data_IF_938000320288
#
_entry.id   IF_938000320288
#
_cell.length_a   1.000
_cell.length_b   1.000
_cell.length_c   1.000
_cell.angle_alpha   90.00
_cell.angle_beta   90.00
_cell.angle_gamma   90.00
#
_symmetry.space_group_name_H-M   'P 1'
#
loop_
_entity.id
_entity.type
_entity.pdbx_description
1 polymer ?
#
# COMPACT_ATOMS: atom_id res chain seq x y z
N UNK A 1 -21.96 -81.31 172.95
CA UNK A 1 -21.11 -81.07 175.19
C UNK A 1 -22.50 -80.27 175.74
N UNK A 2 -23.27 -81.20 176.55
CA UNK A 2 -23.95 -81.23 178.03
C UNK A 2 -24.67 -80.80 177.90
N UNK A 3 -26.14 -81.82 177.55
CA UNK A 3 -27.22 -81.97 178.91
C UNK A 3 -27.52 -80.92 179.59
N UNK A 4 -28.99 -81.38 179.39
CA UNK A 4 -29.83 -81.84 180.36
C UNK A 4 -31.34 -81.96 179.60
N UNK A 5 -31.99 -82.67 179.40
CA UNK A 5 -33.47 -82.86 178.84
C UNK A 5 -34.53 -82.92 179.71
N UNK A 6 -35.52 -82.36 179.04
CA UNK A 6 -36.93 -82.15 179.44
C UNK A 6 -37.84 -82.47 178.04
N UNK A 7 -38.83 -83.61 178.44
CA UNK A 7 -39.57 -83.93 177.08
C UNK A 7 -40.72 -83.12 176.77
N UNK A 8 -40.26 -82.90 175.30
CA UNK A 8 -41.51 -82.04 174.81
C UNK A 8 -42.25 -83.07 173.75
N UNK A 9 -43.82 -82.41 173.28
CA UNK A 9 -44.55 -83.80 172.97
C UNK A 9 -44.43 -83.57 171.46
N UNK A 10 -45.06 -84.83 170.60
CA UNK A 10 -44.90 -84.72 168.94
C UNK A 10 -45.70 -83.63 168.22
N UNK A 11 -46.05 -82.82 168.87
CA UNK A 11 -46.93 -81.71 168.16
C UNK A 11 -45.81 -80.35 167.97
N UNK A 12 -44.41 -80.80 168.45
CA UNK A 12 -43.24 -79.76 168.09
C UNK A 12 -42.56 -80.66 166.98
N UNK A 13 -42.26 -81.99 166.58
CA UNK A 13 -41.66 -82.32 165.50
C UNK A 13 -42.54 -82.17 164.38
N UNK A 14 -44.32 -82.21 164.68
CA UNK A 14 -44.63 -82.02 163.11
C UNK A 14 -44.34 -80.44 162.70
N UNK A 15 -44.19 -79.58 163.33
CA UNK A 15 -43.82 -77.88 163.28
C UNK A 15 -42.48 -77.63 162.29
N UNK A 16 -41.73 -78.18 162.97
CA UNK A 16 -40.13 -78.05 162.50
C UNK A 16 -40.08 -79.04 160.90
N UNK A 17 -40.88 -80.33 160.54
CA UNK A 17 -40.86 -80.78 158.87
C UNK A 17 -41.97 -79.88 158.47
N UNK A 18 -43.10 -79.23 158.70
CA UNK A 18 -43.88 -78.22 157.74
C UNK A 18 -42.44 -77.25 157.44
N UNK A 19 -41.72 -76.35 158.29
CA UNK A 19 -40.53 -75.21 158.25
C UNK A 19 -39.61 -75.69 157.46
N UNK A 20 -39.03 -76.79 157.38
CA UNK A 20 -38.04 -77.62 156.52
C UNK A 20 -38.19 -77.90 154.98
N UNK A 21 -39.59 -78.12 154.78
CA UNK A 21 -40.05 -78.36 153.37
C UNK A 21 -40.55 -77.41 153.18
N UNK A 22 -41.02 -75.64 153.33
CA UNK A 22 -41.29 -74.42 153.19
C UNK A 22 -39.97 -73.80 152.74
N UNK A 23 -38.99 -74.00 153.66
CA UNK A 23 -37.51 -73.60 153.31
C UNK A 23 -36.94 -74.54 152.47
N UNK A 24 -36.98 -75.57 151.96
CA UNK A 24 -36.72 -76.41 150.61
C UNK A 24 -37.03 -75.79 149.59
N UNK A 25 -38.58 -75.85 149.46
CA UNK A 25 -39.07 -75.15 148.23
C UNK A 25 -38.87 -73.62 148.03
N UNK A 26 -38.61 -72.77 148.97
CA UNK A 26 -38.38 -71.65 148.64
C UNK A 26 -36.49 -71.28 147.55
N UNK A 27 -35.71 -72.80 148.09
CA UNK A 27 -34.28 -72.82 147.49
C UNK A 27 -34.72 -73.10 146.14
N UNK A 28 -35.51 -74.42 145.67
CA UNK A 28 -35.92 -74.72 144.57
C UNK A 28 -36.42 -73.78 143.37
N UNK A 29 -37.40 -72.84 144.24
CA UNK A 29 -37.81 -71.55 143.44
C UNK A 29 -37.03 -70.35 143.31
N UNK A 30 -35.92 -70.16 144.57
CA UNK A 30 -34.76 -69.47 143.48
C UNK A 30 -33.69 -69.94 142.68
N UNK A 31 -33.77 -70.98 142.45
CA UNK A 31 -32.64 -71.50 141.90
C UNK A 31 -33.16 -71.24 140.59
N UNK A 32 -34.27 -72.30 140.35
CA UNK A 32 -35.31 -71.90 139.16
C UNK A 32 -35.37 -70.24 138.69
N UNK A 33 -35.73 -69.30 139.58
CA UNK A 33 -35.51 -67.95 139.21
C UNK A 33 -33.97 -67.20 138.37
N UNK A 34 -33.54 -67.90 139.16
CA UNK A 34 -31.79 -68.06 138.78
C UNK A 34 -31.06 -68.31 137.33
N UNK A 35 -32.03 -69.89 137.28
CA UNK A 35 -31.60 -70.43 135.75
C UNK A 35 -32.40 -69.98 134.92
N UNK A 36 -33.62 -69.18 135.11
CA UNK A 36 -34.41 -68.44 134.01
C UNK A 36 -33.69 -67.37 134.03
N UNK A 37 -33.07 -66.31 134.76
CA UNK A 37 -32.29 -65.09 134.58
C UNK A 37 -31.68 -65.54 133.52
N UNK A 38 -30.22 -66.60 133.58
CA UNK A 38 -29.24 -66.67 133.06
C UNK A 38 -29.28 -66.99 131.68
N UNK A 39 -30.74 -68.05 131.35
CA UNK A 39 -31.30 -68.58 130.33
C UNK A 39 -31.71 -67.38 129.27
N UNK A 40 -32.32 -66.52 129.96
CA UNK A 40 -32.72 -64.96 129.79
C UNK A 40 -31.53 -64.10 128.56
N UNK A 41 -30.74 -63.79 129.53
CA UNK A 41 -29.64 -63.54 129.25
C UNK A 41 -28.82 -63.71 128.39
N UNK A 42 -28.40 -65.44 128.18
CA UNK A 42 -27.96 -65.83 127.30
C UNK A 42 -28.82 -65.84 125.97
N UNK A 43 -29.90 -66.07 126.27
CA UNK A 43 -30.66 -66.08 124.43
C UNK A 43 -30.99 -64.46 124.06
N UNK A 44 -31.00 -63.84 125.30
CA UNK A 44 -30.79 -62.46 124.57
C UNK A 44 -29.56 -62.13 124.04
N UNK A 45 -28.21 -62.11 124.85
CA UNK A 45 -27.16 -61.90 124.05
C UNK A 45 -26.73 -62.62 122.90
N UNK A 46 -27.11 -63.54 122.77
CA UNK A 46 -26.63 -64.42 121.60
C UNK A 46 -27.96 -64.06 120.09
N UNK A 47 -29.01 -63.76 120.59
CA UNK A 47 -29.88 -62.84 120.05
C UNK A 47 -29.04 -61.28 119.26
N UNK A 48 -28.56 -60.85 119.97
CA UNK A 48 -27.98 -59.41 119.35
C UNK A 48 -26.39 -59.60 119.03
N UNK A 49 -25.88 -60.77 119.74
CA UNK A 49 -24.75 -61.36 118.50
C UNK A 49 -24.91 -61.96 117.50
N UNK A 50 -26.16 -62.33 117.09
CA UNK A 50 -26.81 -62.73 115.86
C UNK A 50 -27.00 -61.55 114.76
N UNK A 51 -27.88 -60.77 115.27
CA UNK A 51 -28.40 -59.31 115.05
C UNK A 51 -27.29 -58.77 114.64
N UNK A 52 -26.36 -58.49 114.98
CA UNK A 52 -25.03 -57.58 114.89
C UNK A 52 -24.16 -58.23 114.10
N UNK A 53 -24.09 -59.15 114.05
CA UNK A 53 -23.28 -60.54 113.16
C UNK A 53 -23.90 -60.84 111.77
N UNK A 54 -25.69 -60.63 111.37
CA UNK A 54 -25.91 -60.57 110.57
C UNK A 54 -25.98 -59.38 109.81
N UNK A 55 -26.09 -58.28 110.82
CA UNK A 55 -25.64 -56.93 109.92
C UNK A 55 -24.62 -56.91 109.34
N UNK A 56 -23.36 -57.31 109.91
CA UNK A 56 -22.15 -56.87 109.35
C UNK A 56 -21.64 -57.82 108.05
N UNK A 57 -22.42 -59.25 108.22
CA UNK A 57 -22.42 -60.05 106.62
C UNK A 57 -23.36 -59.17 105.64
N UNK A 58 -24.25 -58.57 106.02
CA UNK A 58 -25.30 -58.23 104.84
C UNK A 58 -23.82 -56.84 104.45
N UNK A 59 -23.98 -55.79 105.40
CA UNK A 59 -22.74 -55.24 105.14
C UNK A 59 -21.91 -54.98 104.12
N UNK A 60 -20.96 -56.39 104.18
CA UNK A 60 -19.76 -57.27 103.30
C UNK A 60 -19.92 -57.62 102.00
N UNK A 61 -21.81 -58.15 102.14
CA UNK A 61 -22.37 -58.75 101.07
C UNK A 61 -22.25 -57.52 100.11
N UNK A 62 -23.31 -56.27 100.52
CA UNK A 62 -23.48 -54.68 99.71
C UNK A 62 -22.35 -54.25 99.43
N UNK A 63 -21.08 -54.01 99.90
CA UNK A 63 -19.60 -53.42 99.76
C UNK A 63 -19.31 -54.51 98.77
N UNK A 64 -19.15 -55.66 98.82
CA UNK A 64 -18.85 -56.37 97.69
C UNK A 64 -19.62 -56.58 96.45
N UNK A 65 -20.80 -56.58 96.67
CA UNK A 65 -21.99 -56.32 95.00
C UNK A 65 -22.23 -54.95 94.92
N UNK A 66 -21.87 -53.94 95.77
CA UNK A 66 -21.38 -52.34 95.08
C UNK A 66 -20.19 -52.46 94.43
N UNK A 67 -18.96 -52.67 94.63
CA UNK A 67 -17.67 -53.22 94.08
C UNK A 67 -17.88 -53.64 92.74
N UNK A 68 -18.63 -55.12 92.79
CA UNK A 68 -19.16 -55.78 91.01
C UNK A 68 -19.89 -55.10 90.63
N UNK A 69 -20.96 -54.24 90.97
CA UNK A 69 -21.80 -53.40 90.37
C UNK A 69 -20.75 -52.37 89.11
N UNK A 70 -20.03 -51.66 89.97
CA UNK A 70 -19.27 -49.93 89.73
C UNK A 70 -18.31 -51.01 89.18
N UNK A 71 -17.55 -52.45 89.16
CA UNK A 71 -16.84 -53.09 88.10
C UNK A 71 -17.54 -53.34 86.85
N UNK A 72 -18.27 -53.85 86.64
CA UNK A 72 -19.40 -54.00 85.88
C UNK A 72 -19.88 -52.91 84.90
N UNK A 73 -20.22 -51.76 85.79
CA UNK A 73 -20.20 -50.50 85.20
C UNK A 73 -19.09 -49.99 84.59
N UNK A 74 -18.35 -49.93 85.10
CA UNK A 74 -17.26 -49.35 84.42
C UNK A 74 -16.27 -50.00 83.35
N UNK A 75 -16.57 -51.88 83.75
CA UNK A 75 -16.49 -52.32 81.73
C UNK A 75 -17.54 -51.90 80.83
N UNK A 76 -18.33 -52.10 81.16
CA UNK A 76 -20.03 -51.60 80.12
C UNK A 76 -19.30 -50.20 79.80
N UNK A 77 -19.02 -48.68 80.52
CA UNK A 77 -18.63 -47.66 79.99
C UNK A 77 -17.59 -47.72 79.05
N UNK A 78 -16.48 -48.36 79.41
CA UNK A 78 -15.37 -48.63 78.42
C UNK A 78 -15.45 -49.77 77.15
N UNK A 79 -16.60 -50.39 77.38
CA UNK A 79 -16.86 -51.24 76.01
C UNK A 79 -17.94 -50.33 75.16
N UNK A 80 -18.84 -49.15 75.58
CA UNK A 80 -19.64 -48.60 74.98
C UNK A 80 -18.71 -47.05 74.59
N UNK A 81 -17.42 -46.92 74.79
CA UNK A 81 -16.19 -45.96 74.91
C UNK A 81 -15.83 -46.49 73.48
N UNK A 82 -15.17 -47.73 73.92
CA UNK A 82 -14.46 -47.97 72.80
C UNK A 82 -14.95 -48.56 71.38
N UNK A 83 -16.61 -48.69 71.78
CA UNK A 83 -17.35 -48.88 70.43
C UNK A 83 -17.60 -47.54 69.96
N UNK A 84 -17.95 -46.50 69.94
CA UNK A 84 -17.85 -45.64 69.62
C UNK A 84 -17.19 -44.36 69.47
N UNK A 85 -16.18 -45.10 69.79
CA UNK A 85 -14.43 -44.62 69.26
C UNK A 85 -14.25 -45.47 67.56
N UNK A 86 -14.86 -46.88 67.79
CA UNK A 86 -14.23 -47.72 66.88
C UNK A 86 -15.33 -46.93 65.33
N UNK A 87 -16.78 -46.51 65.88
CA UNK A 87 -17.55 -46.21 64.61
C UNK A 87 -17.30 -44.67 64.44
N UNK A 88 -16.82 -44.00 65.41
CA UNK A 88 -16.25 -42.54 64.53
C UNK A 88 -14.76 -42.69 63.86
N UNK A 89 -14.41 -43.64 64.12
CA UNK A 89 -13.00 -43.78 63.35
C UNK A 89 -13.41 -44.44 61.94
N UNK A 90 -14.02 -45.44 61.55
CA UNK A 90 -14.66 -46.41 60.61
C UNK A 90 -15.77 -45.12 59.42
N UNK A 91 -16.14 -44.13 60.45
CA UNK A 91 -16.86 -43.38 59.74
C UNK A 91 -15.50 -42.07 59.12
N UNK A 92 -15.12 -41.25 60.06
CA UNK A 92 -13.81 -40.22 59.91
C UNK A 92 -13.00 -40.89 58.73
N UNK A 93 -12.75 -42.47 58.75
CA UNK A 93 -12.35 -42.98 57.60
C UNK A 93 -13.16 -42.88 56.08
N UNK A 94 -14.14 -43.63 56.26
CA UNK A 94 -15.38 -43.39 55.01
C UNK A 94 -15.26 -41.50 54.28
N UNK A 95 -15.44 -40.95 55.43
CA UNK A 95 -15.28 -39.15 55.56
C UNK A 95 -14.49 -39.09 54.39
N UNK A 96 -13.46 -39.48 54.58
CA UNK A 96 -11.68 -39.20 54.31
C UNK A 96 -11.60 -40.03 52.92
N UNK A 97 -12.30 -41.23 52.60
CA UNK A 97 -12.17 -41.73 51.09
C UNK A 97 -12.87 -41.04 50.17
N UNK A 98 -14.08 -40.45 50.94
CA UNK A 98 -15.37 -39.97 49.94
C UNK A 98 -15.06 -38.59 49.77
N UNK A 99 -13.77 -38.12 50.84
CA UNK A 99 -13.67 -36.68 50.25
C UNK A 99 -11.79 -36.04 49.21
N UNK A 100 -11.69 -37.85 49.42
CA UNK A 100 -10.39 -37.64 48.67
C UNK A 100 -11.31 -38.15 47.31
N UNK A 101 -11.87 -39.36 47.09
CA UNK A 101 -11.95 -39.31 45.93
C UNK A 101 -13.12 -38.07 45.13
N UNK A 102 -13.70 -37.41 45.75
CA UNK A 102 -14.30 -36.06 45.47
C UNK A 102 -13.24 -35.33 44.70
N UNK A 103 -12.52 -35.02 45.56
CA UNK A 103 -11.12 -34.14 45.21
C UNK A 103 -10.44 -34.71 43.98
N UNK A 104 -10.42 -35.87 43.98
CA UNK A 104 -9.90 -36.86 42.60
C UNK A 104 -10.81 -36.59 41.27
N UNK A 105 -12.46 -36.40 41.75
CA UNK A 105 -13.20 -36.07 40.43
C UNK A 105 -12.93 -34.85 40.03
N UNK A 106 -13.26 -33.76 40.89
CA UNK A 106 -13.44 -32.62 40.55
C UNK A 106 -11.52 -32.34 39.86
N UNK A 107 -10.79 -32.75 40.30
CA UNK A 107 -9.32 -32.87 39.63
C UNK A 107 -9.51 -32.86 38.25
N UNK A 108 -9.95 -34.39 38.04
CA UNK A 108 -10.11 -34.91 36.72
C UNK A 108 -10.99 -34.24 35.48
N UNK A 109 -12.19 -33.34 36.78
CA UNK A 109 -13.03 -32.79 35.50
C UNK A 109 -12.55 -30.86 35.64
N UNK A 110 -11.63 -30.51 36.24
CA UNK A 110 -10.78 -29.59 36.14
C UNK A 110 -9.76 -29.57 34.87
N UNK A 111 -8.83 -30.76 35.08
CA UNK A 111 -8.14 -31.04 34.00
C UNK A 111 -8.51 -31.09 32.88
N UNK A 112 -9.93 -32.00 32.51
CA UNK A 112 -10.76 -32.21 31.50
C UNK A 112 -11.27 -30.73 30.75
N UNK A 113 -12.05 -29.83 31.48
CA UNK A 113 -12.29 -28.64 31.11
C UNK A 113 -11.29 -27.38 30.88
N UNK A 114 -10.08 -27.59 31.85
CA UNK A 114 -8.60 -27.13 31.00
C UNK A 114 -8.57 -27.61 29.47
N UNK A 115 -8.25 -28.73 29.19
CA UNK A 115 -8.31 -29.76 27.89
C UNK A 115 -8.77 -28.60 27.21
N UNK A 116 -10.18 -28.85 27.46
CA UNK A 116 -11.54 -28.54 26.30
C UNK A 116 -11.24 -27.17 26.03
N UNK A 117 -11.07 -26.02 26.99
CA UNK A 117 -10.60 -24.47 26.81
C UNK A 117 -9.43 -24.35 26.15
N UNK A 118 -8.21 -24.85 26.37
CA UNK A 118 -6.91 -25.02 25.66
C UNK A 118 -7.29 -24.95 24.04
N UNK A 119 -8.03 -26.43 23.60
CA UNK A 119 -8.18 -26.48 22.57
C UNK A 119 -8.75 -25.94 21.76
N UNK A 120 -10.15 -25.28 22.41
CA UNK A 120 -11.00 -24.37 21.81
C UNK A 120 -9.88 -22.97 21.74
N UNK A 121 -9.66 -22.66 22.19
CA UNK A 121 -8.58 -21.85 22.39
C UNK A 121 -7.96 -21.55 20.97
N UNK A 122 -6.92 -22.64 21.10
CA UNK A 122 -5.93 -22.68 20.38
C UNK A 122 -6.44 -23.07 18.65
N UNK A 123 -7.50 -23.72 18.88
CA UNK A 123 -8.38 -23.92 17.29
C UNK A 123 -8.94 -22.47 16.71
N UNK A 124 -9.60 -21.72 17.55
CA UNK A 124 -9.92 -20.24 17.14
C UNK A 124 -9.13 -19.66 16.86
N UNK A 125 -7.94 -19.37 17.57
CA UNK A 125 -7.03 -18.68 17.16
C UNK A 125 -6.35 -18.96 16.22
N UNK A 126 -5.69 -20.95 15.42
CA UNK A 126 -5.65 -21.35 14.10
C UNK A 126 -6.45 -21.04 13.23
N UNK A 127 -7.73 -20.55 13.28
CA UNK A 127 -8.22 -20.00 12.11
C UNK A 127 -8.83 -19.02 12.01
N UNK A 128 -8.59 -18.28 12.91
CA UNK A 128 -8.01 -16.69 12.63
C UNK A 128 -6.90 -15.95 11.90
N UNK A 129 -5.43 -16.90 12.66
CA UNK A 129 -4.64 -17.11 11.93
C UNK A 129 -4.54 -17.17 10.29
N UNK A 130 -4.90 -18.26 9.62
CA UNK A 130 -5.83 -18.63 8.71
C UNK A 130 -6.62 -18.01 7.85
N UNK A 131 -7.53 -16.90 8.66
CA UNK A 131 -8.52 -16.31 7.53
C UNK A 131 -7.40 -14.72 7.52
N UNK A 132 -6.63 -14.45 8.47
CA UNK A 132 -5.44 -13.00 8.43
C UNK A 132 -4.78 -13.39 7.50
N UNK A 133 -4.33 -14.63 7.82
CA UNK A 133 -2.80 -15.13 6.61
C UNK A 133 -3.53 -15.29 4.99
N UNK A 134 -4.88 -15.76 4.84
CA UNK A 134 -5.65 -15.52 3.60
C UNK A 134 -5.88 -14.34 2.90
N UNK A 135 -6.18 -13.20 4.01
CA UNK A 135 -6.03 -11.72 3.52
C UNK A 135 -5.21 -11.14 2.82
N UNK A 136 -3.83 -11.37 4.17
CA UNK A 136 -2.52 -10.91 3.90
C UNK A 136 -2.03 -11.43 2.33
N UNK A 137 -2.06 -12.78 2.01
CA UNK A 137 -2.21 -13.13 0.75
C UNK A 137 -3.01 -12.44 -0.38
N UNK A 138 -4.39 -12.01 -0.21
CA UNK A 138 -5.00 -11.34 -1.44
C UNK A 138 -4.36 -9.68 -1.39
N UNK A 139 -3.83 -9.27 -0.39
CA UNK A 139 -2.89 -8.13 -0.35
C UNK A 139 -1.84 -7.79 -1.09
N UNK A 140 -1.32 -8.92 -0.81
CA UNK A 140 -0.11 -9.14 -1.38
C UNK A 140 -0.06 -9.50 -3.05
N UNK A 141 -0.58 -10.27 -3.49
CA UNK A 141 -1.14 -10.31 -4.88
C UNK A 141 -1.73 -9.01 -5.61
N UNK A 142 -2.88 -8.01 -4.53
CA UNK A 142 -2.97 -7.42 -5.37
C UNK A 142 -1.59 -6.26 -5.40
N UNK A 143 -0.83 -6.56 -4.25
CA UNK A 143 0.24 -5.33 -4.61
C UNK A 143 1.38 -5.70 -5.80
N UNK A 144 1.39 -7.24 -5.95
CA UNK A 144 2.50 -7.31 -7.08
C UNK A 144 1.57 -7.05 -8.27
N UNK A 145 0.62 -7.20 -8.35
CA UNK A 145 -0.70 -6.84 -9.37
C UNK A 145 -0.25 -5.54 -9.73
N UNK A 146 -0.19 -4.53 -8.81
CA UNK A 146 -0.50 -3.48 -9.02
C UNK A 146 1.39 -2.90 -8.94
N UNK A 147 2.03 -3.64 -8.85
CA UNK A 147 3.72 -3.01 -9.29
C UNK A 147 3.89 -3.60 -10.63
N UNK A 148 3.64 -4.75 -11.02
CA UNK A 148 3.52 -5.42 -12.20
C UNK A 148 2.83 -4.15 -13.69
N UNK A 149 1.67 -3.46 -13.02
CA UNK A 149 1.12 -2.28 -13.62
C UNK A 149 1.84 -1.08 -13.49
N UNK A 150 2.42 -0.69 -12.59
CA UNK A 150 3.16 0.18 -12.56
C UNK A 150 4.69 0.20 -13.12
N UNK A 151 5.09 -1.19 -13.17
CA UNK A 151 6.58 -1.22 -14.14
C UNK A 151 6.23 -1.28 -15.55
N UNK A 152 5.10 -1.78 -16.09
CA UNK A 152 4.78 -1.65 -17.34
C UNK A 152 4.43 -0.72 -17.43
N UNK A 153 3.65 0.37 -17.00
CA UNK A 153 3.58 1.97 -17.14
C UNK A 153 4.98 2.93 -17.15
N UNK A 154 5.87 2.33 -16.45
CA UNK A 154 7.29 3.49 -15.94
C UNK A 154 7.97 2.81 -17.56
N UNK A 155 8.01 1.96 -18.56
CA UNK A 155 8.64 1.60 -19.23
C UNK A 155 7.95 2.56 -20.70
N UNK A 156 6.88 1.59 -20.22
CA UNK A 156 6.02 3.24 -21.57
C UNK A 156 5.80 4.80 -21.43
N UNK A 157 6.10 4.96 -19.90
CA UNK A 157 6.64 6.45 -20.04
C UNK A 157 7.82 6.82 -20.19
N UNK A 158 8.66 6.23 -19.72
CA UNK A 158 10.04 6.28 -20.45
C UNK A 158 10.44 5.98 -21.94
N UNK A 159 9.76 5.64 -22.64
CA UNK A 159 10.09 6.37 -24.15
C UNK A 159 9.34 7.12 -24.36
N UNK A 160 7.86 7.44 -24.04
CA UNK A 160 7.22 8.20 -24.39
C UNK A 160 8.11 9.89 -24.10
N UNK A 161 8.58 9.57 -23.19
CA UNK A 161 9.74 10.82 -22.67
C UNK A 161 10.93 11.05 -23.46
N UNK A 162 11.00 10.05 -24.14
CA UNK A 162 12.29 10.20 -25.42
C UNK A 162 11.32 10.46 -26.11
N UNK A 163 10.64 9.83 -27.23
CA UNK A 163 9.93 10.21 -28.11
C UNK A 163 9.36 11.93 -28.17
N UNK A 164 8.82 12.42 -27.39
CA UNK A 164 8.92 13.94 -26.40
C UNK A 164 10.11 14.55 -26.65
N UNK A 165 11.24 14.26 -25.79
CA UNK A 165 12.19 14.49 -25.97
C UNK A 165 13.20 15.40 -27.70
N UNK A 166 13.01 14.02 -28.77
CA UNK A 166 13.04 14.13 -30.16
C UNK A 166 12.48 15.18 -30.68
N UNK A 167 10.72 14.76 -29.98
CA UNK A 167 9.75 15.90 -30.91
C UNK A 167 9.87 17.50 -30.52
N UNK A 168 10.46 17.72 -29.48
CA UNK A 168 11.11 19.25 -29.14
C UNK A 168 12.22 19.81 -29.80
N UNK A 169 13.11 18.53 -29.85
CA UNK A 169 14.16 18.96 -30.98
C UNK A 169 14.41 19.06 -32.04
N UNK A 170 13.48 18.20 -32.88
CA UNK A 170 12.66 18.74 -33.98
C UNK A 170 11.89 20.15 -34.13
N UNK A 171 11.17 20.44 -33.29
CA UNK A 171 10.39 21.59 -33.05
C UNK A 171 11.57 23.06 -32.60
N UNK A 172 12.43 22.67 -32.36
CA UNK A 172 13.56 23.70 -31.75
C UNK A 172 14.42 23.85 -33.29
N UNK A 173 14.43 22.85 -34.46
CA UNK A 173 15.11 22.96 -35.29
C UNK A 173 13.75 23.76 -36.36
N UNK A 174 12.84 22.88 -36.44
CA UNK A 174 11.75 23.95 -37.35
C UNK A 174 11.75 25.32 -36.88
N UNK A 175 11.57 26.25 -35.21
CA UNK A 175 11.62 27.48 -35.22
C UNK A 175 13.26 28.14 -35.69
N UNK A 176 14.04 27.33 -35.70
CA UNK A 176 15.45 27.84 -36.16
C UNK A 176 15.19 28.47 -37.99
N UNK A 177 14.07 28.25 -38.54
CA UNK A 177 13.91 28.10 -39.91
C UNK A 177 12.60 29.67 -40.37
N UNK A 178 11.73 28.96 -39.56
CA UNK A 178 10.58 29.33 -39.40
C UNK A 178 10.45 31.48 -38.32
N UNK A 179 11.42 31.38 -37.73
CA UNK A 179 11.51 32.18 -36.47
C UNK A 179 12.15 33.53 -37.08
N UNK A 180 12.02 34.92 -37.36
CA UNK A 180 13.03 35.60 -38.11
C UNK A 180 13.31 36.76 -36.94
N UNK A 181 13.03 36.52 -35.70
CA UNK A 181 14.10 37.41 -34.31
C UNK A 181 14.57 36.66 -33.18
N UNK A 182 14.36 35.21 -33.32
CA UNK A 182 14.79 33.96 -32.51
C UNK A 182 16.18 34.09 -32.57
N UNK A 183 17.12 34.11 -31.49
CA UNK A 183 18.67 34.36 -31.14
C UNK A 183 19.22 32.76 -31.26
N UNK A 184 17.94 31.91 -31.25
CA UNK A 184 18.66 30.44 -31.19
C UNK A 184 19.36 29.90 -32.65
N UNK A 185 20.27 30.23 -32.95
CA UNK A 185 20.94 29.73 -33.38
C UNK A 185 21.18 30.91 -34.90
N UNK A 186 21.45 32.00 -34.70
CA UNK A 186 21.81 33.09 -35.10
C UNK A 186 23.82 33.60 -35.52
N UNK A 187 23.86 33.72 -36.66
CA UNK A 187 25.28 34.00 -36.98
C UNK A 187 25.12 35.92 -37.21
N UNK A 188 25.29 36.86 -36.56
CA UNK A 188 25.93 37.73 -36.31
C UNK A 188 25.20 38.84 -34.97
N UNK A 189 26.50 39.41 -34.63
CA UNK A 189 26.10 40.31 -33.60
C UNK A 189 25.13 41.46 -33.81
N UNK A 190 24.04 41.64 -33.01
CA UNK A 190 23.10 42.65 -32.91
C UNK A 190 23.76 43.96 -33.06
N UNK A 191 23.55 44.60 -33.70
CA UNK A 191 23.86 45.74 -34.09
C UNK A 191 22.83 46.91 -33.12
N UNK A 192 23.15 47.24 -31.57
CA UNK A 192 22.52 47.94 -30.58
C UNK A 192 21.28 48.91 -31.21
N UNK A 193 20.25 48.48 -30.75
CA UNK A 193 18.81 49.04 -31.50
C UNK A 193 18.11 49.22 -32.86
N UNK A 194 18.68 48.01 -33.70
CA UNK A 194 17.71 47.46 -34.40
C UNK A 194 17.04 46.31 -34.61
N UNK A 195 16.21 46.13 -34.50
CA UNK A 195 15.08 44.86 -34.96
C UNK A 195 15.82 44.07 -36.38
N UNK A 196 16.47 44.00 -36.65
CA UNK A 196 16.75 43.78 -38.25
C UNK A 196 16.30 41.91 -38.01
N UNK A 197 15.71 41.40 -39.03
CA UNK A 197 15.71 39.64 -39.35
C UNK A 197 16.90 39.19 -39.18
N UNK A 198 16.67 38.09 -39.03
CA UNK A 198 17.96 37.22 -39.24
C UNK A 198 17.99 36.45 -40.43
N UNK A 199 18.45 36.68 -41.51
CA UNK A 199 18.52 36.48 -42.91
C UNK A 199 18.82 35.34 -42.99
N UNK A 200 19.88 34.46 -42.00
CA UNK A 200 20.42 33.39 -42.27
C UNK A 200 20.43 32.38 -40.61
N UNK A 201 20.67 30.91 -40.93
CA UNK A 201 20.97 30.26 -39.43
C UNK A 201 22.00 30.24 -38.95
N UNK A 202 22.72 29.80 -37.63
CA UNK A 202 23.37 29.32 -37.53
C UNK A 202 23.84 27.76 -37.64
N UNK A 203 25.22 27.49 -37.98
CA UNK A 203 25.48 26.21 -38.17
C UNK A 203 24.56 25.13 -37.79
N UNK A 204 23.74 23.89 -38.08
CA UNK A 204 22.55 23.32 -37.91
C UNK A 204 23.38 22.23 -37.17
N UNK A 205 25.08 22.02 -36.85
CA UNK A 205 25.69 20.83 -36.34
C UNK A 205 24.94 20.91 -34.98
N UNK A 206 25.39 21.82 -34.50
CA UNK A 206 24.75 21.37 -32.85
C UNK A 206 23.72 20.86 -32.80
N UNK A 207 22.32 21.08 -33.02
CA UNK A 207 20.80 21.06 -33.08
C UNK A 207 20.80 19.24 -34.03
N UNK A 208 21.86 19.26 -35.00
CA UNK A 208 21.63 17.84 -35.58
C UNK A 208 22.40 16.72 -34.53
N UNK A 209 23.71 17.11 -33.75
CA UNK A 209 24.06 16.20 -33.39
C UNK A 209 23.14 16.06 -32.14
N UNK A 210 22.60 17.34 -30.98
CA UNK A 210 21.20 17.12 -30.21
C UNK A 210 20.06 16.39 -30.57
N UNK A 211 20.00 16.09 -31.99
CA UNK A 211 18.91 15.21 -32.30
C UNK A 211 19.50 13.43 -32.44
N UNK A 212 20.52 13.45 -33.15
CA UNK A 212 20.98 12.14 -33.23
C UNK A 212 21.62 11.17 -31.87
N UNK A 213 21.77 12.52 -30.89
CA UNK A 213 21.87 12.04 -29.40
C UNK A 213 20.20 11.25 -28.82
N UNK A 214 19.43 12.25 -29.17
CA UNK A 214 18.10 11.77 -28.38
C UNK A 214 17.43 10.48 -29.65
N UNK A 215 17.74 10.44 -30.75
CA UNK A 215 17.60 9.42 -31.57
C UNK A 215 17.87 8.11 -30.88
N UNK A 216 19.36 8.19 -30.85
CA UNK A 216 20.07 7.13 -30.13
C UNK A 216 20.06 6.28 -28.80
N UNK A 217 19.30 7.44 -28.00
CA UNK A 217 18.97 6.93 -26.94
C UNK A 217 17.48 5.57 -26.55
N UNK A 218 17.02 5.89 -27.72
CA UNK A 218 15.39 5.26 -27.93
C UNK A 218 16.06 4.05 -28.62
N UNK A 219 17.22 3.96 -29.54
CA UNK A 219 17.18 2.73 -29.98
C UNK A 219 15.47 2.76 -31.13
N UNK A 220 14.76 2.98 -31.38
CA UNK A 220 13.04 2.88 -32.15
C UNK A 220 13.19 3.77 -32.79
N UNK A 221 14.20 4.41 -33.16
CA UNK A 221 14.03 5.85 -33.63
C UNK A 221 14.97 5.47 -35.39
N UNK A 222 14.92 4.41 -36.15
CA UNK A 222 16.48 4.20 -37.19
C UNK A 222 15.55 5.74 -38.86
N UNK A 223 14.13 6.12 -38.68
CA UNK A 223 13.76 7.03 -39.70
C UNK A 223 14.52 8.39 -39.49
N UNK A 224 14.37 8.66 -37.75
CA UNK A 224 15.22 9.88 -37.55
C UNK A 224 16.66 9.55 -37.96
N UNK A 225 17.39 9.03 -37.42
CA UNK A 225 18.90 8.82 -38.04
C UNK A 225 19.08 9.06 -39.46
N UNK A 226 18.32 8.03 -40.13
CA UNK A 226 18.67 7.82 -41.85
C UNK A 226 18.08 9.47 -42.63
N UNK A 227 17.36 10.32 -41.76
CA UNK A 227 16.95 11.70 -42.38
C UNK A 227 18.10 12.81 -41.52
N UNK A 228 18.66 12.44 -40.44
CA UNK A 228 19.50 13.47 -39.91
C UNK A 228 20.94 13.12 -41.15
N UNK A 229 21.19 11.77 -41.47
CA UNK A 229 22.37 11.60 -42.21
C UNK A 229 22.61 12.03 -43.58
N UNK A 230 20.98 11.94 -43.93
CA UNK A 230 20.78 12.18 -45.34
C UNK A 230 21.01 13.82 -46.08
N UNK A 231 20.96 14.48 -44.56
CA UNK A 231 21.31 16.12 -44.56
C UNK A 231 22.29 16.45 -45.33
N UNK A 232 22.90 17.09 -46.22
CA UNK A 232 24.28 17.29 -47.01
C UNK A 232 24.98 18.55 -45.84
N UNK A 233 25.81 18.20 -46.14
CA UNK A 233 26.80 18.48 -45.31
C UNK A 233 27.35 19.95 -45.21
N UNK A 234 27.18 20.39 -46.32
CA UNK A 234 27.59 21.89 -46.42
C UNK A 234 26.48 22.61 -45.82
N UNK A 235 24.95 22.20 -45.64
CA UNK A 235 24.21 22.73 -44.79
C UNK A 235 24.69 22.81 -43.00
N UNK A 236 25.36 21.84 -42.94
CA UNK A 236 25.78 21.87 -41.46
C UNK A 236 26.86 22.72 -40.82
N UNK A 237 27.94 23.38 -42.11
CA UNK A 237 28.31 24.08 -41.75
C UNK A 237 28.26 25.44 -42.09
N UNK A 238 27.68 25.94 -43.49
CA UNK A 238 27.53 26.99 -43.56
C UNK A 238 25.87 27.85 -43.07
N UNK A 239 25.27 26.68 -42.40
CA UNK A 239 23.62 27.14 -42.19
C UNK A 239 23.09 27.53 -43.12
N UNK A 240 21.44 27.70 -43.20
CA UNK A 240 20.45 27.85 -44.25
C UNK A 240 19.99 29.06 -44.33
N UNK A 241 19.43 29.53 -45.20
CA UNK A 241 18.72 31.02 -45.29
C UNK A 241 17.37 30.81 -45.00
N UNK A 242 16.86 31.38 -44.43
CA UNK A 242 15.10 32.01 -43.61
C UNK A 242 14.30 31.74 -44.86
N UNK A 243 13.33 31.31 -44.46
CA UNK A 243 12.16 32.19 -45.74
C UNK A 243 12.70 33.62 -45.50
N UNK A 244 12.32 34.41 -44.40
CA UNK A 244 12.65 35.78 -44.86
C UNK A 244 13.90 36.35 -45.54
N UNK A 245 15.03 35.81 -45.23
CA UNK A 245 16.15 36.26 -45.50
C UNK A 245 15.96 35.37 -46.91
N UNK A 246 15.39 34.68 -47.33
CA UNK A 246 15.41 34.06 -49.05
C UNK A 246 14.40 35.13 -49.84
N UNK A 247 13.33 35.73 -49.04
CA UNK A 247 12.74 36.87 -49.75
C UNK A 247 13.33 37.42 -49.67
N UNK A 248 13.95 38.40 -48.63
CA UNK A 248 14.61 39.44 -48.92
C UNK A 248 15.94 39.68 -50.11
N UNK A 249 16.64 38.43 -50.02
CA UNK A 249 17.67 38.32 -51.54
C UNK A 249 16.73 38.62 -52.78
N UNK A 250 15.73 36.96 -52.87
CA UNK A 250 15.18 37.47 -54.14
C UNK A 250 14.92 38.63 -54.52
N UNK A 251 14.11 39.91 -53.52
CA UNK A 251 14.11 40.92 -54.36
C UNK A 251 14.85 42.02 -54.91
N UNK A 252 16.40 41.49 -54.38
CA UNK A 252 17.77 42.09 -55.09
C UNK A 252 17.99 40.95 -56.19
N UNK A 253 17.90 39.94 -56.70
CA UNK A 253 18.06 39.11 -57.28
C UNK A 253 16.78 39.22 -58.64
N UNK A 254 15.49 39.69 -58.38
CA UNK A 254 14.73 39.96 -58.81
C UNK A 254 15.10 41.70 -59.49
N UNK A 255 15.59 42.32 -58.91
CA UNK A 255 15.92 43.45 -59.70
C UNK A 255 17.00 43.79 -60.71
N UNK A 256 17.89 42.69 -60.41
CA UNK A 256 19.03 42.55 -61.46
C UNK A 256 18.38 41.51 -62.40
N UNK A 257 17.67 40.53 -62.18
CA UNK A 257 16.95 39.47 -63.29
C UNK A 257 16.09 40.34 -64.32
N UNK A 258 15.29 41.18 -63.85
CA UNK A 258 14.58 42.08 -64.81
C UNK A 258 15.44 42.53 -65.46
N UNK A 259 16.28 43.65 -65.15
CA UNK A 259 17.08 44.30 -65.70
C UNK A 259 18.33 43.46 -66.66
N UNK A 260 18.19 42.06 -67.23
CA UNK A 260 18.91 41.00 -67.85
C UNK A 260 18.05 40.04 -68.40
N UNK A 261 16.88 40.62 -68.74
CA UNK A 261 15.93 39.39 -68.78
C UNK A 261 15.68 39.27 -70.06
N UNK A 262 15.98 40.24 -71.12
CA UNK A 262 16.03 40.09 -72.73
C UNK A 262 17.43 39.74 -73.28
N UNK A 263 18.25 39.08 -72.51
CA UNK A 263 19.42 39.20 -72.92
C UNK A 263 19.74 37.35 -72.82
N UNK A 264 19.32 36.64 -74.02
CA UNK A 264 19.64 35.79 -74.74
C UNK A 264 21.00 34.51 -74.51
N UNK A 265 21.16 33.06 -74.26
CA UNK A 265 22.33 32.52 -74.10
C UNK A 265 23.81 33.30 -75.01
N UNK A 266 23.26 33.34 -76.03
CA UNK A 266 24.36 33.89 -77.27
C UNK A 266 24.62 34.80 -76.98
N UNK A 267 24.81 36.13 -75.49
CA UNK A 267 25.56 36.67 -75.11
C UNK A 267 25.36 38.27 -76.10
N UNK A 268 24.31 38.82 -75.76
CA UNK A 268 24.03 40.04 -76.70
C UNK A 268 24.71 41.43 -77.09
N UNK A 269 24.79 42.41 -77.82
CA UNK A 269 25.79 43.57 -77.70
C UNK A 269 25.14 44.62 -76.35
N UNK A 270 26.39 45.06 -75.94
CA UNK A 270 25.99 46.14 -74.78
C UNK A 270 24.23 47.00 -74.95
N UNK A 271 24.28 47.27 -75.90
CA UNK A 271 23.10 48.31 -76.18
C UNK A 271 21.53 47.38 -76.02
N UNK A 272 21.73 46.05 -76.03
CA UNK A 272 20.84 44.82 -75.51
C UNK A 272 20.20 44.72 -73.82
N UNK A 273 21.55 45.06 -73.53
CA UNK A 273 21.62 45.56 -72.16
C UNK A 273 20.95 46.54 -71.34
N UNK A 274 20.98 47.69 -72.68
CA UNK A 274 20.61 49.09 -72.21
C UNK A 274 19.30 48.90 -72.40
N UNK A 275 18.65 48.53 -73.61
CA UNK A 275 17.57 48.29 -73.99
C UNK A 275 16.48 47.76 -72.83
N UNK A 276 17.09 46.56 -72.11
CA UNK A 276 16.47 45.66 -71.53
C UNK A 276 16.88 45.97 -69.81
N UNK A 277 17.23 47.13 -69.60
CA UNK A 277 17.38 47.88 -68.22
C UNK A 277 16.12 49.33 -68.54
N UNK A 278 15.77 49.53 -69.56
CA UNK A 278 15.13 50.82 -70.18
C UNK A 278 13.41 49.94 -70.09
N UNK A 279 13.18 48.94 -70.61
CA UNK A 279 12.12 48.49 -70.66
C UNK A 279 11.85 47.69 -69.52
N UNK A 280 12.74 47.18 -68.45
CA UNK A 280 12.70 46.76 -66.94
C UNK A 280 12.22 48.19 -66.38
N UNK A 281 12.53 49.29 -66.63
CA UNK A 281 11.96 50.24 -65.41
C UNK A 281 10.98 50.80 -66.13
N UNK A 282 10.46 50.84 -67.54
CA UNK A 282 9.23 51.54 -68.27
C UNK A 282 7.77 50.35 -68.14
N UNK A 283 7.89 48.94 -68.59
CA UNK A 283 7.15 47.63 -68.54
C UNK A 283 6.75 47.47 -66.88
N UNK A 284 7.57 48.22 -66.04
CA UNK A 284 6.74 47.42 -64.56
C UNK A 284 6.68 48.62 -63.79
N UNK A 285 7.17 50.07 -63.99
CA UNK A 285 5.96 50.94 -64.06
C UNK A 285 4.47 50.92 -64.71
N UNK A 286 4.49 50.02 -65.21
CA UNK A 286 2.91 49.29 -65.44
C UNK A 286 2.48 49.02 -64.46
N UNK A 287 2.96 48.44 -63.20
CA UNK A 287 2.45 47.62 -62.22
C UNK A 287 1.41 49.10 -61.60
N UNK A 288 1.71 50.00 -61.88
CA UNK A 288 0.97 51.07 -61.69
C UNK A 288 -0.51 51.75 -62.58
N UNK A 289 0.27 50.53 -64.22
CA UNK A 289 -1.03 51.06 -64.99
C UNK A 289 -1.87 49.86 -65.01
N UNK A 290 -1.26 49.18 -64.09
CA UNK A 290 -2.65 47.85 -63.70
C UNK A 290 -3.72 47.88 -63.37
N UNK A 291 -3.68 49.10 -62.90
CA UNK A 291 -5.04 50.07 -62.19
C UNK A 291 -5.95 50.41 -63.49
N UNK A 292 -5.12 50.87 -64.48
CA UNK A 292 -5.42 51.32 -65.48
C UNK A 292 -6.01 50.47 -66.20
N UNK A 293 -5.26 49.35 -66.64
CA UNK A 293 -5.25 48.43 -68.13
C UNK A 293 -5.87 47.09 -67.76
N UNK A 294 -6.20 46.93 -66.16
CA UNK A 294 -7.29 45.96 -65.60
C UNK A 294 -8.98 45.84 -66.18
N UNK A 295 -8.99 47.27 -66.83
CA UNK A 295 -10.41 47.28 -67.60
C UNK A 295 -10.05 47.40 -69.05
N UNK A 296 -9.42 46.62 -69.34
CA UNK A 296 -9.19 46.64 -71.20
C UNK A 296 -8.70 45.29 -70.91
N UNK A 297 -10.06 44.29 -71.71
CA UNK A 297 -10.03 42.77 -72.27
C UNK A 297 -8.65 43.00 -73.35
N UNK A 298 -8.00 41.81 -72.70
CA UNK A 298 -7.16 41.17 -74.01
C UNK A 298 -5.51 41.65 -74.06
N UNK A 299 -4.99 41.87 -73.36
CA UNK A 299 -3.87 43.17 -73.43
C UNK A 299 -2.62 42.60 -72.48
N UNK A 300 -3.14 41.77 -71.26
CA UNK A 300 -2.13 41.32 -70.50
C UNK A 300 -2.18 39.60 -70.35
N UNK A 301 -0.95 39.26 -70.71
CA UNK A 301 -0.91 37.80 -69.82
C UNK A 301 -1.06 37.55 -68.84
N UNK A 302 -2.07 36.47 -68.33
CA UNK A 302 -2.70 36.39 -66.90
C UNK A 302 -1.19 36.29 -66.14
N UNK A 303 -1.21 36.08 -64.99
CA UNK A 303 -0.19 36.07 -63.83
C UNK A 303 -0.47 34.53 -63.73
N UNK A 304 0.38 33.94 -63.87
CA UNK A 304 0.13 32.32 -63.96
C UNK A 304 0.52 32.04 -62.46
N UNK A 305 -0.74 31.41 -62.07
CA UNK A 305 -1.19 30.75 -60.43
C UNK A 305 -0.63 29.58 -60.65
N UNK A 306 -0.55 28.70 -59.44
CA UNK A 306 -0.04 27.35 -58.59
C UNK A 306 -0.51 26.58 -59.72
N UNK A 307 -2.03 26.54 -60.36
CA UNK A 307 -3.02 25.60 -61.21
C UNK A 307 -2.95 25.79 -62.75
N UNK A 308 -2.34 26.99 -63.21
CA UNK A 308 -1.79 27.44 -64.83
C UNK A 308 -0.77 26.29 -65.19
N UNK A 309 -1.41 25.23 -66.11
CA UNK A 309 -0.85 24.16 -67.11
C UNK A 309 0.02 25.14 -67.90
N UNK A 310 1.46 25.12 -68.12
CA UNK A 310 2.39 25.67 -68.63
C UNK A 310 2.37 25.00 -70.11
N UNK A 311 1.50 24.86 -70.85
CA UNK A 311 1.62 24.94 -72.34
C UNK A 311 3.12 24.39 -72.85
N UNK A 312 3.44 23.40 -73.17
CA UNK A 312 4.64 23.05 -74.00
C UNK A 312 5.44 23.90 -74.99
N UNK A 313 4.91 24.63 -75.68
CA UNK A 313 4.92 25.22 -76.91
C UNK A 313 5.05 26.64 -77.08
N UNK A 314 4.66 27.49 -76.48
CA UNK A 314 5.04 28.71 -76.04
C UNK A 314 6.54 29.05 -75.35
N UNK A 315 7.46 29.70 -75.68
CA UNK A 315 8.52 30.46 -74.21
C UNK A 315 8.02 30.96 -73.85
N UNK A 316 8.09 31.06 -72.51
CA UNK A 316 7.22 32.23 -71.45
C UNK A 316 8.43 33.08 -71.34
N UNK A 317 7.70 34.38 -71.98
CA UNK A 317 8.60 35.69 -71.64
C UNK A 317 8.94 35.40 -70.22
N UNK A 318 10.67 36.06 -69.95
CA UNK A 318 10.66 36.09 -68.82
C UNK A 318 10.43 36.66 -67.88
N UNK A 319 10.18 38.03 -68.49
CA UNK A 319 9.28 39.32 -67.45
C UNK A 319 8.46 38.75 -66.94
N UNK A 320 7.16 37.84 -67.47
CA UNK A 320 6.30 37.04 -66.94
C UNK A 320 6.25 36.06 -66.26
N UNK A 321 7.24 34.92 -66.01
CA UNK A 321 7.83 34.07 -65.41
C UNK A 321 8.27 35.34 -63.87
N UNK A 322 9.22 36.10 -64.51
CA UNK A 322 9.74 36.55 -63.05
C UNK A 322 8.48 37.75 -62.25
N UNK A 323 7.83 38.01 -63.11
CA UNK A 323 6.55 38.86 -62.03
C UNK A 323 5.38 37.80 -61.56
N UNK A 324 5.35 36.48 -62.16
CA UNK A 324 4.80 35.69 -61.17
C UNK A 324 4.98 35.24 -60.08
N UNK A 325 6.66 35.11 -60.18
CA UNK A 325 7.75 34.63 -58.88
C UNK A 325 7.46 35.38 -57.57
N UNK A 326 7.83 37.02 -58.55
CA UNK A 326 7.55 37.76 -57.39
C UNK A 326 5.95 37.84 -56.55
N UNK A 327 4.91 38.22 -57.63
CA UNK A 327 3.34 37.71 -57.30
C UNK A 327 3.32 36.98 -55.79
N UNK A 328 3.63 35.70 -56.13
CA UNK A 328 3.44 34.23 -55.43
C UNK A 328 4.71 34.92 -53.92
N UNK A 329 5.69 35.36 -53.82
CA UNK A 329 6.28 35.80 -53.03
C UNK A 329 6.37 36.41 -51.99
N UNK A 330 6.09 37.65 -52.67
CA UNK A 330 5.07 38.83 -51.64
C UNK A 330 4.44 39.73 -52.17
N UNK A 331 2.98 38.90 -51.82
CA UNK A 331 1.73 39.37 -52.26
C UNK A 331 1.69 40.76 -51.75
N UNK A 332 1.36 40.96 -52.32
CA UNK A 332 0.61 43.26 -52.18
C UNK A 332 0.19 43.24 -50.96
N UNK A 333 0.07 44.13 -49.88
CA UNK A 333 -0.03 44.27 -48.54
C UNK A 333 -1.66 44.25 -48.67
N UNK A 334 -2.56 43.59 -49.76
CA UNK A 334 -3.90 43.86 -50.34
C UNK A 334 -4.65 42.73 -50.38
N UNK A 335 -3.96 41.72 -50.76
CA UNK A 335 -5.22 40.42 -51.49
C UNK A 335 -5.24 39.65 -50.19
N UNK A 336 -6.63 39.53 -49.93
CA UNK A 336 -7.18 38.20 -48.96
C UNK A 336 -6.67 37.28 -49.32
N UNK A 337 -5.15 36.77 -49.78
CA UNK A 337 -4.67 35.43 -49.95
C UNK A 337 -3.99 35.77 -48.76
N UNK A 338 -4.27 34.87 -47.70
CA UNK A 338 -3.39 34.25 -46.65
C UNK A 338 -2.64 33.59 -46.71
N UNK A 339 -1.37 34.03 -46.84
CA UNK A 339 -0.39 33.36 -47.43
C UNK A 339 -0.15 32.55 -45.86
N UNK A 340 -0.25 31.41 -46.21
CA UNK A 340 0.26 30.27 -45.22
C UNK A 340 1.19 30.25 -44.63
N UNK A 341 1.97 31.17 -43.58
CA UNK A 341 3.21 31.16 -43.28
C UNK A 341 3.54 29.63 -43.67
N UNK A 342 3.31 28.67 -43.43
CA UNK A 342 2.76 26.93 -42.76
C UNK A 342 3.44 26.21 -43.89
N UNK A 343 2.98 27.05 -45.03
CA UNK A 343 3.52 26.53 -46.49
C UNK A 343 4.50 26.87 -47.21
N UNK A 344 4.99 26.39 -47.21
CA UNK A 344 6.35 26.66 -48.40
C UNK A 344 5.94 26.70 -49.99
N UNK A 345 4.83 26.29 -50.09
CA UNK A 345 4.09 26.13 -51.46
C UNK A 345 4.80 27.48 -52.35
N UNK A 346 4.37 28.51 -52.01
CA UNK A 346 5.02 30.01 -52.80
C UNK A 346 6.42 29.87 -53.40
N UNK A 347 6.98 29.18 -52.23
CA UNK A 347 8.33 29.58 -52.48
C UNK A 347 9.03 28.15 -53.83
N UNK A 348 8.15 26.72 -53.19
CA UNK A 348 8.19 25.73 -54.65
C UNK A 348 7.68 26.57 -55.62
N UNK A 349 6.48 26.90 -55.94
CA UNK A 349 6.01 27.91 -56.98
C UNK A 349 7.31 28.61 -57.73
N UNK A 350 7.75 29.57 -56.70
CA UNK A 350 8.84 30.48 -57.45
C UNK A 350 9.80 29.73 -58.01
N UNK A 351 10.50 28.54 -57.42
CA UNK A 351 11.41 27.49 -57.70
C UNK A 351 11.16 27.56 -59.10
N UNK A 352 10.18 26.67 -59.30
CA UNK A 352 9.45 26.00 -60.57
C UNK A 352 9.78 27.52 -62.04
N UNK A 353 8.94 28.26 -61.47
CA UNK A 353 8.82 29.16 -62.57
C UNK A 353 10.56 30.19 -63.10
N UNK A 354 11.48 30.13 -61.76
CA UNK A 354 12.86 30.42 -62.34
C UNK A 354 13.83 29.55 -62.60
N UNK A 355 13.22 28.14 -62.55
CA UNK A 355 14.06 27.03 -62.88
C UNK A 355 13.90 27.17 -64.71
N UNK A 356 13.01 27.74 -65.55
CA UNK A 356 12.68 27.90 -66.72
C UNK A 356 12.75 28.61 -67.22
N UNK A 357 13.57 29.83 -66.70
CA UNK A 357 14.29 31.63 -67.26
C UNK A 357 15.72 30.68 -67.75
N UNK A 358 15.76 31.36 -68.99
CA UNK A 358 16.89 30.73 -69.90
C UNK A 358 17.57 32.35 -70.24
N UNK A 359 19.40 32.17 -70.61
CA UNK A 359 20.20 33.13 -70.68
C UNK A 359 20.65 34.11 -69.57
N UNK A 360 21.31 34.96 -69.31
CA UNK A 360 21.46 35.84 -68.42
C UNK A 360 20.83 35.33 -67.20
N UNK A 361 19.37 36.00 -67.62
CA UNK A 361 18.63 35.89 -65.82
C UNK A 361 18.55 34.51 -65.15
N UNK A 362 18.50 33.61 -66.34
CA UNK A 362 18.99 31.89 -65.12
C UNK A 362 20.08 32.01 -64.00
N UNK A 363 21.45 32.91 -65.28
CA UNK A 363 22.55 32.46 -64.17
C UNK A 363 22.53 33.26 -63.39
N UNK A 364 21.99 34.71 -63.35
CA UNK A 364 21.82 35.62 -61.79
C UNK A 364 20.75 34.60 -60.98
N UNK A 365 19.75 34.16 -61.24
CA UNK A 365 18.90 33.26 -60.28
C UNK A 365 19.61 32.21 -59.83
N UNK A 366 20.68 31.74 -60.65
CA UNK A 366 20.82 30.08 -60.36
C UNK A 366 21.62 30.05 -58.65
N UNK A 367 22.14 31.23 -58.04
CA UNK A 367 22.66 31.02 -56.78
C UNK A 367 21.44 31.44 -56.04
N UNK A 368 20.39 31.73 -56.34
CA UNK A 368 19.25 32.18 -55.14
C UNK A 368 18.65 30.59 -55.12
N UNK A 369 18.73 29.77 -56.69
CA UNK A 369 17.51 29.02 -57.04
C UNK A 369 18.18 27.90 -55.95
N UNK A 370 20.02 27.70 -55.77
CA UNK A 370 20.16 26.45 -54.99
C UNK A 370 20.21 26.99 -53.68
N UNK A 371 20.22 28.10 -53.11
CA UNK A 371 20.04 28.35 -51.69
C UNK A 371 18.24 28.15 -51.46
N UNK A 372 17.52 28.41 -52.05
CA UNK A 372 16.11 28.28 -52.66
C UNK A 372 16.13 26.55 -52.30
N UNK A 373 16.94 25.71 -53.19
CA UNK A 373 16.46 24.32 -53.04
C UNK A 373 17.04 23.38 -51.45
N UNK A 374 18.18 24.03 -51.11
CA UNK A 374 18.91 23.79 -49.80
C UNK A 374 17.66 24.28 -48.26
N UNK A 375 17.03 25.52 -48.52
CA UNK A 375 16.15 25.76 -48.22
C UNK A 375 14.47 24.61 -47.68
N UNK A 376 14.43 24.06 -49.13
CA UNK A 376 13.19 23.07 -49.24
C UNK A 376 13.57 21.98 -49.46
N UNK A 377 15.20 21.66 -49.21
CA UNK A 377 15.31 20.34 -48.55
C UNK A 377 15.31 19.98 -47.24
N UNK A 378 16.29 20.88 -46.50
CA UNK A 378 16.11 21.02 -45.06
C UNK A 378 14.57 20.86 -44.54
N UNK A 379 13.75 21.87 -44.97
CA UNK A 379 12.23 22.31 -44.61
C UNK A 379 11.67 20.84 -44.70
N UNK A 380 11.76 20.11 -45.99
CA UNK A 380 11.41 18.48 -46.17
C UNK A 380 11.68 17.77 -45.27
N UNK A 381 12.78 17.78 -44.80
CA UNK A 381 13.37 17.24 -44.09
C UNK A 381 13.01 17.23 -42.75
N UNK A 382 12.56 17.95 -42.09
CA UNK A 382 11.78 18.87 -40.89
C UNK A 382 10.89 18.32 -40.98
N UNK A 383 9.91 18.71 -41.73
CA UNK A 383 8.33 18.54 -41.74
C UNK A 383 8.61 16.87 -42.12
N UNK A 384 8.86 16.10 -42.21
CA UNK A 384 8.55 14.67 -42.34
C UNK A 384 8.96 14.22 -40.98
N UNK A 385 10.63 14.49 -40.27
CA UNK A 385 10.52 14.27 -39.15
C UNK A 385 9.65 14.56 -37.65
N UNK A 386 8.96 15.77 -38.11
CA UNK A 386 7.75 16.24 -37.42
C UNK A 386 6.54 15.49 -37.79
N UNK A 387 5.88 15.12 -38.78
CA UNK A 387 5.04 14.66 -38.78
C UNK A 387 5.08 12.50 -38.40
N UNK A 388 6.50 12.49 -38.70
CA UNK A 388 6.91 11.05 -37.83
C UNK A 388 7.04 11.27 -36.47
N UNK A 389 7.22 11.75 -35.57
CA UNK A 389 7.35 12.31 -34.20
C UNK A 389 5.95 12.80 -33.42
N UNK A 390 5.09 13.70 -33.67
CA UNK A 390 4.06 13.47 -33.72
C UNK A 390 2.96 12.25 -33.69
N UNK A 391 3.33 11.51 -35.16
CA UNK A 391 2.88 10.35 -34.81
C UNK A 391 2.69 8.95 -34.02
N UNK A 392 4.93 9.44 -34.00
CA UNK A 392 5.10 7.94 -32.52
C UNK A 392 4.27 9.05 -31.34
N UNK A 393 4.31 10.19 -30.77
CA UNK A 393 3.76 10.56 -30.02
C UNK A 393 2.48 9.77 -29.72
N UNK A 394 1.31 10.45 -30.98
CA UNK A 394 0.37 10.02 -30.62
C UNK A 394 0.15 8.05 -30.39
N UNK A 395 0.91 7.26 -30.98
CA UNK A 395 1.23 6.24 -30.81
C UNK A 395 1.24 5.49 -29.41
N UNK A 396 2.22 6.17 -29.03
CA UNK A 396 3.04 5.98 -27.31
C UNK A 396 2.01 6.38 -26.28
N UNK A 397 1.07 7.70 -26.75
CA UNK A 397 -0.25 8.25 -25.80
C UNK A 397 -1.38 7.03 -26.21
N UNK A 398 -1.81 6.06 -27.18
CA UNK A 398 -2.44 5.62 -26.95
C UNK A 398 -2.35 4.23 -26.32
N UNK A 399 -1.13 3.82 -26.10
CA UNK A 399 -0.47 2.89 -25.60
C UNK A 399 -0.60 3.09 -23.69
N UNK A 400 -0.70 4.13 -23.34
CA UNK A 400 -0.79 4.42 -21.99
C UNK A 400 -2.15 4.52 -21.76
N UNK A 401 -3.03 4.83 -22.36
CA UNK A 401 -4.79 4.69 -22.07
C UNK A 401 -4.93 3.00 -22.37
#
# INVERSE_FOLDING_TARGET
MKESGTEMTREELNSLLVMTLERINKLFESLDASAAEAKQRFVHSLKTHSAVFNQLVRDSVERELSHERAKQELERFEWERAAREHTDQELNLALARHGHHLAQMLRLKQEEMEHQFDYRLREALTEQKQALEGELHKWIKRMEAIEQVVDGRADIDRVAKETQALWLAVEALAFTLEMPFSKIGASGTPLRNELKPFFTTAPLRDLIDDLQKAAARSGNHEFALRVTESLPTKVLDSGVWTRQGLLYRFNKVYDVCKSVALVDEAGCSLWSYFVSWVQSKLLFDSLSRRRIMARLPGAASPLLTPDSEITEGETPDAFCLLASAKAALIPASDSMVNVDSVNCSDIEFAVRLLSQLRGQPAAVAADWLEDARRFLEVYQAIQALLAYTTAQNISTFEERL
#
